data_IF_494439761966
#
_entry.id   IF_494439761966
#
_cell.length_a   1.000
_cell.length_b   1.000
_cell.length_c   1.000
_cell.angle_alpha   90.00
_cell.angle_beta   90.00
_cell.angle_gamma   90.00
#
_symmetry.space_group_name_H-M   'P 1'
#
loop_
_entity.id
_entity.type
_entity.pdbx_description
1 polymer ?
#
# COMPACT_ATOMS: atom_id res chain seq x y z
N UNK A 1 -9.46 -4.19 0.20
CA UNK A 1 -10.32 -3.52 -0.30
C UNK A 1 -10.48 -1.57 0.22
N UNK A 2 -10.92 -1.35 -0.77
CA UNK A 2 -10.90 0.42 -0.61
C UNK A 2 -12.26 0.68 -0.81
N UNK A 3 -12.84 1.22 -0.21
CA UNK A 3 -13.93 2.11 -0.49
C UNK A 3 -14.00 4.00 -0.19
N UNK A 4 -14.25 4.58 -1.14
CA UNK A 4 -14.39 6.15 -0.75
C UNK A 4 -15.32 6.05 -0.29
N UNK A 5 -15.42 6.85 0.76
CA UNK A 5 -16.70 7.45 1.61
C UNK A 5 -17.10 8.82 1.30
N UNK A 6 -16.33 9.99 1.19
CA UNK A 6 -16.01 11.16 0.97
C UNK A 6 -14.93 11.24 -0.17
N UNK A 7 -15.04 12.23 -1.09
CA UNK A 7 -14.83 12.91 -1.90
C UNK A 7 -13.81 12.21 -3.35
N UNK A 8 -12.57 12.05 -3.56
CA UNK A 8 -12.28 11.14 -4.69
C UNK A 8 -10.73 11.09 -4.18
N UNK A 9 -10.13 9.95 -5.25
CA UNK A 9 -8.68 9.40 -4.71
C UNK A 9 -8.45 8.74 -6.42
N UNK A 10 -7.35 8.61 -6.76
CA UNK A 10 -6.31 7.57 -7.54
C UNK A 10 -5.57 6.50 -7.10
N UNK A 11 -6.19 5.11 -7.46
CA UNK A 11 -5.78 4.39 -7.31
C UNK A 11 -4.99 3.72 -8.03
N UNK A 12 -3.60 3.47 -8.18
CA UNK A 12 -2.40 2.90 -9.32
C UNK A 12 -2.74 1.89 -9.10
N UNK A 13 -2.48 0.49 -9.80
CA UNK A 13 -2.61 -0.58 -10.00
C UNK A 13 -1.46 -0.93 -11.22
N UNK A 14 -0.25 -1.46 -10.42
CA UNK A 14 0.44 -1.71 -11.73
C UNK A 14 1.23 -0.69 -12.48
N UNK A 15 0.65 -0.19 -13.81
CA UNK A 15 0.87 0.44 -14.77
C UNK A 15 -0.23 1.70 -14.64
N UNK A 16 -1.63 1.21 -14.29
CA UNK A 16 -2.73 1.77 -14.66
C UNK A 16 -3.10 2.87 -13.11
N UNK A 17 -3.65 3.66 -13.51
CA UNK A 17 -3.97 4.69 -12.62
C UNK A 17 -5.77 4.75 -13.01
N UNK A 18 -6.17 4.41 -11.51
CA UNK A 18 -8.01 4.17 -11.76
C UNK A 18 -8.50 5.34 -10.85
N UNK A 19 -9.48 6.54 -11.45
CA UNK A 19 -10.13 7.50 -10.44
C UNK A 19 -10.85 6.81 -10.02
N UNK A 20 -11.09 7.22 -8.26
CA UNK A 20 -12.32 6.34 -7.65
C UNK A 20 -13.17 7.50 -7.14
N UNK A 21 -14.52 7.88 -7.26
CA UNK A 21 -15.26 8.99 -6.74
C UNK A 21 -15.90 8.40 -5.47
N UNK A 22 -16.67 8.98 -4.30
CA UNK A 22 -17.68 9.01 -3.62
C UNK A 22 -18.61 7.64 -3.84
N UNK A 23 -18.54 6.70 -3.27
CA UNK A 23 -18.96 5.65 -3.06
C UNK A 23 -18.47 4.07 -4.14
N UNK A 24 -17.42 4.86 -4.89
CA UNK A 24 -16.42 3.94 -5.38
C UNK A 24 -16.10 3.08 -4.54
N UNK A 25 -16.03 1.51 -5.06
CA UNK A 25 -15.39 0.25 -4.66
C UNK A 25 -14.57 -0.26 -5.23
N UNK A 26 -13.32 -0.34 -4.90
CA UNK A 26 -11.84 -1.23 -5.34
C UNK A 26 -11.32 -2.25 -4.65
N UNK A 27 -10.92 -3.28 -5.43
CA UNK A 27 -10.36 -4.74 -4.67
C UNK A 27 -8.71 -4.71 -5.50
N UNK A 28 -7.82 -5.22 -4.36
CA UNK A 28 -6.43 -5.31 -4.71
C UNK A 28 -6.13 -6.29 -4.30
N UNK A 29 -5.64 -7.40 -4.53
CA UNK A 29 -5.35 -8.97 -4.64
C UNK A 29 -4.03 -8.89 -3.98
N UNK A 30 -3.94 -9.93 -3.24
CA UNK A 30 -2.08 -10.32 -2.76
C UNK A 30 -1.31 -10.04 -3.63
N UNK A 31 -0.20 -9.59 -3.29
CA UNK A 31 1.20 -9.67 -4.41
C UNK A 31 0.83 -8.69 -5.25
N UNK A 32 0.23 -8.03 -5.65
CA UNK A 32 -0.65 -6.61 -6.65
C UNK A 32 0.23 -5.67 -6.08
N UNK A 33 0.93 -5.35 -7.01
CA UNK A 33 1.85 -3.33 -6.35
C UNK A 33 0.65 -2.85 -6.51
N UNK A 34 0.42 -1.84 -5.44
CA UNK A 34 -0.86 -0.64 -6.00
C UNK A 34 -0.04 0.72 -4.90
N UNK A 35 -0.67 1.68 -5.30
CA UNK A 35 -0.35 2.86 -4.71
C UNK A 35 -1.80 3.91 -4.78
N UNK A 36 -2.14 5.11 -3.60
CA UNK A 36 -3.02 5.85 -3.53
C UNK A 36 -2.53 7.07 -3.36
N UNK A 37 -3.47 8.29 -4.43
CA UNK A 37 -2.69 9.43 -4.87
C UNK A 37 -4.11 10.72 -4.09
N UNK A 38 -3.90 11.25 -4.05
CA UNK A 38 -4.96 12.63 -3.49
C UNK A 38 -4.41 13.64 -3.68
N UNK A 39 -5.24 14.71 -4.73
CA UNK A 39 -4.92 15.10 -5.71
C UNK A 39 -5.85 16.35 -5.37
N UNK A 40 -5.41 17.28 -4.41
CA UNK A 40 -6.29 18.79 -4.20
C UNK A 40 -5.78 19.20 -2.91
N UNK A 41 -6.78 20.11 -2.13
CA UNK A 41 -6.90 20.53 -0.82
C UNK A 41 -8.07 20.05 -0.30
N UNK A 42 -9.00 18.84 -0.15
CA UNK A 42 -10.23 18.77 -0.22
C UNK A 42 -10.09 17.82 1.16
N UNK A 43 -10.19 17.06 1.98
CA UNK A 43 -10.57 16.13 2.76
C UNK A 43 -11.48 15.28 2.17
N UNK A 44 -10.61 13.78 1.76
CA UNK A 44 -11.23 12.88 1.48
C UNK A 44 -11.06 11.71 2.31
N UNK A 45 -12.15 11.19 2.58
CA UNK A 45 -12.37 9.95 3.32
C UNK A 45 -12.23 8.60 2.51
N UNK A 46 -12.01 7.68 3.38
CA UNK A 46 -11.37 6.23 2.18
C UNK A 46 -11.38 5.27 3.35
N UNK A 47 -12.08 4.32 3.61
CA UNK A 47 -12.12 2.99 3.94
C UNK A 47 -11.21 2.19 3.91
N UNK A 48 -10.06 1.53 4.39
CA UNK A 48 -9.14 0.86 3.66
C UNK A 48 -9.42 -0.87 4.48
N UNK A 49 -9.45 -1.98 4.23
CA UNK A 49 -9.78 -3.40 4.57
C UNK A 49 -8.63 -4.16 4.74
N UNK A 50 -7.78 -4.62 5.20
CA UNK A 50 -6.81 -5.41 4.51
C UNK A 50 -7.47 -7.01 5.84
N UNK A 51 -7.65 -7.54 4.36
CA UNK A 51 -7.91 -9.16 4.67
C UNK A 51 -7.75 -9.84 4.39
N UNK A 52 -7.06 -10.89 5.27
CA UNK A 52 -5.44 -11.51 5.20
C UNK A 52 -6.03 -12.78 4.67
N UNK A 53 -5.32 -13.28 3.54
CA UNK A 53 -5.78 -14.16 2.28
C UNK A 53 -6.38 -15.54 3.04
N UNK A 54 -5.15 -16.34 4.27
CA UNK A 54 -6.49 -17.28 4.89
C UNK A 54 -7.42 -17.20 5.56
N UNK A 55 -7.59 -16.53 5.45
CA UNK A 55 -9.69 -16.11 6.07
C UNK A 55 -10.67 -16.18 4.75
N UNK A 56 -10.22 -16.93 3.74
CA UNK A 56 -10.67 -17.35 2.77
C UNK A 56 -10.08 -18.38 1.90
N UNK A 57 -10.21 -19.87 2.73
CA UNK A 57 -9.73 -20.95 2.03
C UNK A 57 -10.13 -21.41 0.85
N UNK A 58 -11.21 -21.08 0.47
CA UNK A 58 -11.83 -21.78 -0.55
C UNK A 58 -11.62 -20.90 -1.75
N UNK A 59 -11.05 -19.42 -1.68
CA UNK A 59 -10.43 -18.84 -2.65
C UNK A 59 -8.96 -18.36 -2.96
N UNK A 60 -8.33 -19.67 -2.18
CA UNK A 60 -7.22 -19.26 -1.34
C UNK A 60 -5.90 -18.93 -2.92
N UNK A 61 -6.45 -20.34 -3.62
CA UNK A 61 -5.34 -20.50 -4.57
C UNK A 61 -6.00 -19.52 -5.99
N UNK A 62 -7.15 -19.21 -6.01
CA UNK A 62 -7.74 -17.88 -6.90
C UNK A 62 -6.91 -16.66 -6.39
N UNK A 63 -7.11 -16.28 -5.46
CA UNK A 63 -6.19 -14.94 -5.29
C UNK A 63 -4.81 -15.07 -5.01
N UNK A 64 -4.10 -16.22 -5.51
CA UNK A 64 -2.97 -16.30 -5.62
C UNK A 64 -2.31 -16.26 -6.95
N UNK A 65 -3.64 -16.82 -7.94
CA UNK A 65 -3.36 -16.70 -9.56
C UNK A 65 -3.67 -15.62 -10.12
N UNK A 66 -4.96 -14.96 -9.85
CA UNK A 66 -5.50 -14.05 -10.58
C UNK A 66 -5.93 -12.88 -10.01
N UNK A 67 -6.25 -11.55 -10.46
CA UNK A 67 -6.28 -10.53 -10.25
C UNK A 67 -7.59 -9.84 -10.98
N UNK A 68 -8.38 -8.75 -10.46
CA UNK A 68 -8.94 -8.33 -10.89
C UNK A 68 -8.78 -7.34 -12.49
N UNK A 69 -9.21 -7.52 -13.88
CA UNK A 69 -8.68 -6.75 -14.94
C UNK A 69 -8.70 -5.11 -14.59
N UNK A 70 -9.76 -4.75 -14.50
CA UNK A 70 -10.23 -3.79 -13.22
C UNK A 70 -10.58 -3.52 -11.59
N UNK A 71 -9.57 -3.06 -11.40
CA UNK A 71 -10.02 -3.03 -9.90
C UNK A 71 -10.64 -2.12 -9.17
N UNK A 72 -11.33 -1.33 -9.64
CA UNK A 72 -12.59 -0.68 -9.16
C UNK A 72 -14.11 -0.72 -10.11
N UNK A 73 -14.77 -1.06 -9.37
CA UNK A 73 -16.13 -1.02 -9.37
C UNK A 73 -17.24 0.51 -9.21
N UNK A 74 -17.34 1.01 -10.22
CA UNK A 74 -18.35 2.46 -9.92
C UNK A 74 -19.76 2.43 -8.89
N UNK A 75 -20.28 3.52 -8.47
CA UNK A 75 -20.76 3.53 -7.09
C UNK A 75 -21.86 2.12 -8.04
N UNK A 76 -22.98 3.17 -9.04
CA UNK A 76 -23.71 2.52 -9.25
C UNK A 76 -24.11 0.79 -9.50
N UNK A 77 -22.61 0.34 -9.87
CA UNK A 77 -22.18 -1.40 -9.85
C UNK A 77 -21.80 -2.08 -8.55
N UNK A 78 -21.92 -1.31 -7.53
CA UNK A 78 -21.62 -1.77 -6.00
C UNK A 78 -22.57 -2.31 -5.58
N UNK A 79 -22.53 -3.81 -5.75
CA UNK A 79 -23.76 -4.22 -4.83
C UNK A 79 -24.10 -3.81 -3.43
N UNK A 80 -25.16 -3.86 -2.58
CA UNK A 80 -25.71 -2.92 -1.36
C UNK A 80 -25.05 -3.98 -0.06
N UNK A 81 -24.81 -5.46 -0.50
CA UNK A 81 -24.54 -6.72 0.58
C UNK A 81 -22.82 -6.38 0.84
N UNK A 82 -22.15 -5.81 -0.98
CA UNK A 82 -20.92 -5.47 -0.43
C UNK A 82 -21.06 -3.90 0.22
N UNK A 83 -21.33 -3.16 0.40
CA UNK A 83 -21.57 -1.77 0.88
C UNK A 83 -22.10 -2.14 2.65
N UNK A 84 -23.06 -3.18 2.81
CA UNK A 84 -23.84 -3.52 3.83
C UNK A 84 -22.17 -4.20 4.41
N UNK A 85 -21.43 -5.20 4.08
CA UNK A 85 -20.23 -5.85 4.69
C UNK A 85 -19.32 -5.10 4.85
N UNK A 86 -18.79 -4.08 4.49
CA UNK A 86 -17.24 -3.01 4.65
C UNK A 86 -18.79 -2.02 6.01
N UNK A 87 -18.86 -1.80 6.21
CA UNK A 87 -20.07 -0.93 7.04
C UNK A 87 -20.41 -1.70 8.45
N UNK A 88 -20.62 -3.12 8.52
CA UNK A 88 -20.28 -3.95 9.19
C UNK A 88 -19.04 -4.14 9.87
N UNK A 89 -17.87 -4.41 8.83
CA UNK A 89 -16.73 -4.60 9.27
C UNK A 89 -15.87 -3.57 10.03
N UNK A 90 -16.35 -2.42 9.62
CA UNK A 90 -15.44 -1.25 9.88
C UNK A 90 -15.96 -0.73 11.21
N UNK A 91 -16.90 -0.86 11.83
CA UNK A 91 -18.20 -0.75 12.65
C UNK A 91 -17.70 -1.30 13.95
N UNK A 92 -17.04 -2.89 13.66
CA UNK A 92 -16.87 -3.61 15.07
C UNK A 92 -15.67 -3.62 15.92
N UNK A 93 -15.97 -3.35 16.92
CA UNK A 93 -14.56 -2.85 17.60
C UNK A 93 -14.37 -4.52 18.35
N UNK A 94 -15.20 -5.25 18.61
CA UNK A 94 -15.55 -6.85 19.34
C UNK A 94 -15.68 -7.89 18.65
N UNK A 95 -15.66 -8.51 17.60
CA UNK A 95 -16.82 -9.40 16.67
C UNK A 95 -16.44 -10.88 16.50
N UNK A 96 -17.69 -11.24 16.84
CA UNK A 96 -17.42 -12.55 16.36
C UNK A 96 -16.06 -13.09 15.38
N UNK A 97 -15.49 -14.27 14.99
CA UNK A 97 -14.49 -14.06 14.12
C UNK A 97 -15.85 -14.42 12.91
N UNK A 98 -16.31 -15.33 13.26
CA UNK A 98 -17.43 -16.31 12.43
C UNK A 98 -17.85 -15.26 11.43
N UNK A 99 -18.95 -13.90 12.20
CA UNK A 99 -18.92 -12.90 11.18
C UNK A 99 -18.46 -12.50 10.78
N UNK A 100 -17.18 -11.77 11.22
CA UNK A 100 -16.11 -10.76 10.68
C UNK A 100 -15.69 -11.87 9.29
N UNK A 101 -15.32 -13.21 9.23
CA UNK A 101 -14.91 -13.70 8.14
C UNK A 101 -16.21 -14.23 7.25
N UNK A 102 -17.77 -14.32 7.32
CA UNK A 102 -18.83 -14.71 6.47
C UNK A 102 -18.87 -12.98 5.50
N UNK A 103 -18.88 -11.69 6.50
CA UNK A 103 -19.00 -10.49 5.62
C UNK A 103 -17.84 -10.28 4.71
N UNK A 104 -16.26 -10.70 5.36
CA UNK A 104 -15.33 -10.78 4.05
C UNK A 104 -15.55 -12.30 3.08
N UNK A 105 -16.54 -12.99 2.99
CA UNK A 105 -16.32 -14.02 2.62
C UNK A 105 -17.59 -13.32 1.12
N UNK A 106 -18.68 -12.59 1.65
CA UNK A 106 -19.49 -12.29 0.92
C UNK A 106 -18.50 -10.98 -0.11
N UNK A 107 -18.19 -9.91 0.31
CA UNK A 107 -17.12 -9.21 -0.23
C UNK A 107 -16.62 -10.35 -2.08
N UNK A 108 -15.84 -11.09 -1.18
CA UNK A 108 -15.11 -11.33 -2.17
C UNK A 108 -15.75 -12.80 -3.28
N UNK A 109 -17.04 -13.19 -2.85
CA UNK A 109 -17.87 -13.60 -3.43
C UNK A 109 -18.55 -12.70 -4.74
N UNK A 110 -18.65 -11.52 -4.49
CA UNK A 110 -19.25 -10.39 -5.43
C UNK A 110 -18.13 -10.53 -6.50
N UNK A 111 -17.00 -10.08 -5.65
CA UNK A 111 -15.61 -9.77 -6.71
C UNK A 111 -15.83 -10.71 -7.51
N UNK A 112 -15.79 -12.43 -7.28
CA UNK A 112 -14.99 -13.29 -8.44
C UNK A 112 -16.21 -13.86 -9.43
N UNK A 113 -18.06 -13.50 -8.72
CA UNK A 113 -18.84 -12.98 -9.87
C UNK A 113 -18.74 -11.92 -10.66
N UNK A 114 -18.58 -11.04 -10.65
CA UNK A 114 -18.84 -9.58 -11.14
C UNK A 114 -18.07 -9.10 -11.87
N UNK A 115 -16.69 -9.02 -11.34
CA UNK A 115 -15.37 -8.83 -11.59
C UNK A 115 -14.76 -9.90 -12.90
N UNK A 116 -14.35 -9.69 -14.23
CA UNK A 116 -13.01 -9.90 -14.92
C UNK A 116 -12.53 -10.00 -14.43
N UNK A 117 -11.68 -11.14 -14.19
CA UNK A 117 -10.46 -11.89 -13.87
C UNK A 117 -9.46 -12.01 -14.81
N UNK A 118 -8.12 -11.42 -14.43
CA UNK A 118 -6.81 -11.90 -15.40
C UNK A 118 -5.55 -12.63 -14.94
N UNK A 119 -4.72 -13.39 -14.95
CA UNK A 119 -3.32 -14.08 -14.57
C UNK A 119 -2.43 -12.94 -14.20
N UNK A 120 -2.31 -13.32 -12.97
CA UNK A 120 -1.48 -12.04 -12.41
C UNK A 120 -0.09 -11.97 -12.90
N UNK A 121 0.46 -12.65 -13.70
CA UNK A 121 1.42 -12.85 -14.79
C UNK A 121 1.64 -11.76 -15.58
N UNK A 122 -0.09 -11.60 -16.03
CA UNK A 122 -0.29 -10.55 -16.74
C UNK A 122 -0.19 -8.78 -16.55
N UNK A 123 -0.43 -8.53 -14.85
CA UNK A 123 -0.14 -7.58 -14.11
C UNK A 123 1.11 -7.03 -13.38
N UNK A 124 2.02 -7.54 -14.53
CA UNK A 124 3.41 -6.98 -14.45
C UNK A 124 4.50 -7.67 -13.96
N UNK A 125 4.41 -9.10 -13.85
CA UNK A 125 5.71 -10.02 -12.99
C UNK A 125 7.14 -9.95 -13.82
N UNK A 126 6.32 -9.19 -15.16
CA UNK A 126 7.60 -8.55 -16.28
C UNK A 126 8.04 -7.26 -15.67
N UNK A 127 7.18 -6.00 -15.06
CA UNK A 127 6.96 -5.12 -14.91
C UNK A 127 7.86 -4.00 -14.05
N UNK A 128 8.75 -3.10 -15.04
CA UNK A 128 10.10 -2.33 -13.86
C UNK A 128 9.56 -2.07 -13.08
N UNK A 129 8.40 -1.57 -12.65
CA UNK A 129 7.62 -1.30 -11.51
C UNK A 129 7.39 -2.01 -10.20
N UNK A 130 7.24 -3.28 -10.68
CA UNK A 130 7.14 -4.17 -10.03
C UNK A 130 8.44 -4.92 -9.02
N UNK A 131 9.43 -5.34 -10.23
CA UNK A 131 11.00 -5.57 -9.78
C UNK A 131 11.33 -4.21 -8.85
N UNK A 132 11.26 -2.99 -9.11
CA UNK A 132 11.96 -1.82 -8.50
C UNK A 132 11.94 -1.71 -7.32
N UNK A 133 10.06 -2.44 -6.85
CA UNK A 133 9.46 -1.63 -5.33
C UNK A 133 9.77 -3.28 -4.69
N UNK A 134 10.25 -4.67 -4.91
CA UNK A 134 10.36 -5.33 -4.72
C UNK A 134 11.95 -5.28 -4.24
N UNK A 135 12.65 -4.65 -5.12
CA UNK A 135 14.13 -5.04 -4.91
C UNK A 135 14.35 -3.44 -3.62
N UNK A 136 13.20 -2.49 -3.09
CA UNK A 136 13.33 -1.88 -2.62
C UNK A 136 13.31 -2.01 -1.18
N UNK A 137 11.63 -2.98 -1.00
CA UNK A 137 11.21 -3.48 -0.01
C UNK A 137 12.51 -4.82 0.77
N UNK A 138 12.97 -5.49 -0.38
CA UNK A 138 14.28 -6.48 0.21
C UNK A 138 15.09 -6.30 0.83
N UNK A 139 16.00 -4.48 0.37
CA UNK A 139 17.14 -4.11 0.16
C UNK A 139 17.23 -2.77 1.23
N UNK A 140 16.07 -2.41 1.74
CA UNK A 140 16.01 -1.00 2.01
C UNK A 140 16.67 -0.90 3.61
N UNK A 141 16.88 -1.89 3.56
CA UNK A 141 17.95 -1.67 5.13
C UNK A 141 19.20 -1.48 4.64
N UNK A 142 20.18 -1.93 3.45
CA UNK A 142 21.34 -1.54 2.67
C UNK A 142 21.45 -0.73 2.15
N UNK A 143 23.13 0.06 1.93
CA UNK A 143 23.00 0.92 1.09
C UNK A 143 22.97 0.39 -0.06
N UNK A 144 21.75 0.78 -0.81
CA UNK A 144 21.15 0.77 -2.05
C UNK A 144 21.40 2.32 -2.73
N UNK A 145 21.42 1.79 -4.29
CA UNK A 145 21.95 3.00 -4.92
C UNK A 145 21.03 2.95 -6.27
N UNK A 146 20.14 3.83 -7.19
CA UNK A 146 19.96 4.12 -8.33
C UNK A 146 20.94 3.13 -9.36
N UNK A 147 22.03 3.40 -9.39
CA UNK A 147 22.76 2.33 -10.08
C UNK A 147 23.09 1.14 -9.72
N UNK A 148 23.10 0.35 -8.67
CA UNK A 148 23.39 -0.70 -8.43
C UNK A 148 21.63 -1.29 -8.46
N UNK A 149 20.71 -0.79 -8.59
CA UNK A 149 19.10 -1.23 -9.00
C UNK A 149 19.17 -1.60 -10.52
N UNK A 150 19.25 -0.44 -11.03
CA UNK A 150 19.50 -0.42 -12.36
C UNK A 150 20.25 -1.72 -12.77
N UNK A 151 21.69 -1.89 -12.49
CA UNK A 151 22.34 -2.85 -12.41
C UNK A 151 21.68 -3.96 -12.35
N UNK A 152 21.10 -4.42 -11.38
CA UNK A 152 20.14 -5.90 -10.87
C UNK A 152 18.89 -5.94 -11.58
N UNK A 153 18.49 -4.79 -11.43
CA UNK A 153 17.27 -4.90 -12.92
C UNK A 153 17.46 -5.17 -14.27
N UNK A 154 18.51 -4.90 -14.86
CA UNK A 154 18.97 -4.89 -16.48
C UNK A 154 18.98 -3.60 -17.58
N UNK A 155 18.08 -2.74 -16.31
CA UNK A 155 17.85 -1.31 -17.15
C UNK A 155 19.03 -0.62 -16.79
N UNK A 156 18.92 0.32 -17.74
CA UNK A 156 19.43 2.16 -17.48
C UNK A 156 19.03 2.77 -15.97
N UNK A 157 19.61 3.21 -15.40
CA UNK A 157 19.45 4.26 -14.26
C UNK A 157 18.42 5.11 -14.72
N UNK A 158 18.66 5.97 -16.27
CA UNK A 158 17.88 6.85 -16.53
C UNK A 158 16.15 6.51 -16.52
N UNK A 159 16.19 5.25 -17.11
CA UNK A 159 14.44 4.52 -17.58
C UNK A 159 14.16 4.12 -15.87
N UNK A 160 15.24 3.74 -14.64
CA UNK A 160 14.52 3.61 -13.20
C UNK A 160 14.47 5.65 -12.99
N UNK A 161 15.12 6.41 -13.08
CA UNK A 161 15.02 7.82 -12.74
C UNK A 161 13.66 8.16 -13.21
N UNK A 162 13.48 8.02 -13.89
CA UNK A 162 11.75 8.55 -14.90
C UNK A 162 10.62 7.87 -14.93
N UNK A 163 10.71 6.59 -14.35
CA UNK A 163 10.00 5.56 -13.80
C UNK A 163 9.61 5.85 -12.44
N UNK A 164 10.55 6.60 -11.69
CA UNK A 164 10.08 6.96 -10.17
C UNK A 164 9.28 8.43 -10.40
N UNK A 165 9.82 9.23 -10.95
CA UNK A 165 9.69 10.20 -11.32
C UNK A 165 8.33 10.27 -11.36
N UNK A 166 7.23 9.82 -12.55
CA UNK A 166 6.42 9.50 -12.88
C UNK A 166 5.67 8.84 -12.68
N UNK A 167 5.80 7.25 -11.66
CA UNK A 167 4.80 6.33 -11.27
C UNK A 167 4.53 7.43 -9.95
N UNK A 168 5.95 7.25 -8.92
CA UNK A 168 5.40 7.95 -7.43
C UNK A 168 5.94 9.09 -7.16
N UNK A 169 6.01 10.15 -8.00
CA UNK A 169 6.31 11.87 -8.36
C UNK A 169 7.22 11.64 -7.24
N UNK A 170 8.15 11.03 -7.06
CA UNK A 170 9.38 11.36 -5.87
C UNK A 170 10.91 10.70 -6.68
N UNK A 171 11.68 10.75 -6.14
CA UNK A 171 13.26 10.82 -7.20
C UNK A 171 13.31 9.31 -6.27
N UNK A 172 13.89 8.69 -6.44
CA UNK A 172 14.40 7.29 -5.68
C UNK A 172 14.67 7.23 -4.03
N UNK A 173 16.03 8.37 -4.25
CA UNK A 173 16.06 8.51 -2.62
C UNK A 173 14.60 9.14 -1.29
N UNK A 174 14.19 9.97 -2.09
CA UNK A 174 12.56 10.21 -1.72
C UNK A 174 12.28 8.82 -0.99
N UNK A 175 12.00 8.10 -1.88
CA UNK A 175 11.13 6.70 -2.33
C UNK A 175 11.56 6.01 -1.27
N UNK A 176 13.11 5.55 -1.24
CA UNK A 176 13.79 4.89 -0.03
C UNK A 176 13.44 5.28 1.08
N UNK A 177 13.85 6.24 1.51
CA UNK A 177 13.89 7.57 2.81
C UNK A 177 11.96 6.79 3.30
N UNK A 178 11.23 7.08 2.34
CA UNK A 178 9.44 6.94 2.79
C UNK A 178 9.83 5.69 2.87
N UNK A 179 10.23 4.78 2.31
CA UNK A 179 9.80 3.03 3.36
C UNK A 179 10.70 2.93 4.17
N UNK A 180 12.19 3.22 4.47
CA UNK A 180 12.30 3.51 5.97
C UNK A 180 12.00 4.05 7.16
N UNK A 181 11.28 5.16 6.76
CA UNK A 181 10.61 6.16 7.72
C UNK A 181 9.46 5.37 8.31
N UNK A 182 8.67 4.24 7.16
CA UNK A 182 7.47 3.79 7.69
C UNK A 182 7.96 2.37 8.57
N UNK A 183 9.31 2.43 8.66
CA UNK A 183 9.27 1.09 9.21
C UNK A 183 10.33 1.56 10.65
N UNK A 184 10.61 2.93 10.57
CA UNK A 184 11.20 3.47 11.72
C UNK A 184 9.54 3.80 12.45
N UNK A 185 9.00 4.19 11.78
CA UNK A 185 7.43 5.00 12.56
C UNK A 185 7.24 3.57 13.44
N UNK A 186 6.98 2.52 12.57
CA UNK A 186 6.24 1.16 13.64
C UNK A 186 7.28 0.69 14.82
N UNK A 187 8.59 0.91 14.31
CA UNK A 187 9.74 0.50 15.62
C UNK A 187 9.37 1.26 16.53
N UNK A 188 8.73 2.86 16.58
CA UNK A 188 9.25 4.06 17.36
C UNK A 188 7.71 3.89 18.56
N UNK A 189 6.73 3.25 17.43
CA UNK A 189 5.41 2.97 18.44
C UNK A 189 5.07 1.63 18.76
N UNK A 190 5.79 0.93 18.71
CA UNK A 190 5.58 -0.78 19.26
C UNK A 190 7.21 -1.27 19.96
N UNK A 191 8.17 -0.70 19.71
CA UNK A 191 9.35 -1.08 20.51
C UNK A 191 10.03 0.05 21.77
N UNK A 192 11.13 -0.61 22.79
CA UNK A 192 11.18 0.74 23.47
C UNK A 192 13.15 0.98 23.14
N UNK A 193 13.50 0.45 21.53
CA UNK A 193 14.39 0.42 21.22
C UNK A 193 14.77 1.91 21.11
N UNK A 194 16.51 2.64 21.20
CA UNK A 194 16.88 3.87 21.04
C UNK A 194 17.09 4.40 19.70
N UNK A 195 16.95 5.53 19.82
CA UNK A 195 16.52 6.20 18.47
C UNK A 195 17.84 6.28 17.10
N UNK A 196 18.63 5.76 17.87
CA UNK A 196 20.13 5.84 17.14
C UNK A 196 19.95 4.10 16.60
N UNK A 197 19.11 3.26 17.33
CA UNK A 197 19.28 1.86 16.70
C UNK A 197 18.22 1.61 15.97
N UNK A 198 17.25 2.04 15.94
CA UNK A 198 15.83 2.36 14.89
C UNK A 198 16.80 2.79 14.38
N UNK A 199 17.21 3.85 13.96
CA UNK A 199 17.91 4.89 12.71
C UNK A 199 18.95 3.94 11.91
N UNK A 200 19.42 3.18 12.20
CA UNK A 200 20.40 2.32 11.61
C UNK A 200 19.70 0.81 11.16
N UNK A 201 19.16 0.60 11.95
CA UNK A 201 18.22 -0.71 11.72
C UNK A 201 17.29 -0.69 10.55
N UNK A 202 16.51 0.62 10.31
CA UNK A 202 15.79 1.50 8.97
C UNK A 202 17.01 1.54 7.80
N UNK A 203 17.98 1.50 8.40
CA UNK A 203 19.05 1.49 6.66
C UNK A 203 19.54 3.10 6.99
N UNK A 204 19.43 3.99 7.71
CA UNK A 204 19.74 5.68 7.64
C UNK A 204 21.76 5.67 8.22
N UNK A 205 22.25 5.81 6.89
CA UNK A 205 23.65 5.93 7.42
C UNK A 205 23.91 6.82 8.22
N UNK A 206 23.33 7.94 9.04
CA UNK A 206 23.11 8.70 10.00
C UNK A 206 22.29 9.56 10.78
N UNK A 207 22.45 9.48 12.04
CA UNK A 207 21.15 9.90 12.47
C UNK A 207 20.60 11.34 12.29
N UNK A 208 21.61 12.30 11.81
CA UNK A 208 21.54 13.97 11.35
C UNK A 208 20.38 13.50 10.13
N UNK A 209 20.86 12.41 8.76
CA UNK A 209 19.68 12.25 7.84
C UNK A 209 18.42 12.21 8.11
N UNK A 210 18.70 10.71 9.02
CA UNK A 210 17.00 10.16 9.79
C UNK A 210 16.55 11.42 10.33
N UNK A 211 17.00 12.19 11.23
CA UNK A 211 16.27 13.38 11.80
C UNK A 211 15.46 14.27 10.93
N UNK A 212 16.50 14.58 10.00
CA UNK A 212 15.87 15.70 8.74
C UNK A 212 15.01 15.15 8.06
N UNK A 213 14.81 14.15 7.45
CA UNK A 213 14.24 13.24 6.64
C UNK A 213 12.54 13.13 7.87
N UNK A 214 12.87 12.43 8.74
CA UNK A 214 11.83 12.53 9.84
C UNK A 214 10.76 13.77 9.75
N UNK A 215 11.95 14.73 10.16
CA UNK A 215 11.06 15.80 10.57
C UNK A 215 10.46 16.54 9.32
N UNK A 216 11.21 15.99 8.48
CA UNK A 216 10.90 16.65 6.76
C UNK A 216 9.15 16.45 6.73
N UNK A 217 8.56 15.05 6.62
CA UNK A 217 7.72 14.35 6.61
C UNK A 217 6.45 14.50 7.53
N UNK A 218 7.01 14.84 9.20
CA UNK A 218 6.17 14.06 10.40
C UNK A 218 5.85 15.45 11.17
N UNK A 219 6.94 16.44 10.36
CA UNK A 219 7.33 18.25 11.50
C UNK A 219 7.45 18.31 12.57
N UNK A 220 8.01 17.45 13.38
CA UNK A 220 8.30 16.82 14.65
C UNK A 220 9.33 15.80 14.56
N UNK A 221 10.43 15.85 15.06
CA UNK A 221 11.44 15.16 15.60
C UNK A 221 11.05 13.36 15.85
N UNK A 222 11.59 12.56 15.98
CA UNK A 222 11.38 11.28 16.37
C UNK A 222 11.10 10.81 17.67
N UNK A 223 12.13 11.99 18.62
CA UNK A 223 11.67 12.31 19.52
C UNK A 223 10.39 12.56 20.64
N UNK A 224 10.19 13.24 19.81
CA UNK A 224 8.83 14.42 20.00
C UNK A 224 7.46 13.42 19.55
N UNK A 225 8.03 12.75 18.03
CA UNK A 225 6.96 11.91 17.95
C UNK A 225 6.70 10.18 18.86
N UNK A 226 7.65 9.96 19.93
CA UNK A 226 8.36 8.68 20.12
C UNK A 226 6.88 9.81 21.64
N UNK A 227 7.44 10.62 22.22
CA UNK A 227 6.97 11.41 23.24
C UNK A 227 5.35 11.30 23.04
N UNK A 228 4.95 11.57 22.16
CA UNK A 228 2.96 11.96 22.00
C UNK A 228 2.56 10.63 22.28
N UNK A 229 3.39 9.50 21.54
CA UNK A 229 2.49 8.17 21.78
C UNK A 229 2.50 7.40 22.85
N UNK A 230 3.35 7.78 23.55
CA UNK A 230 3.28 6.95 25.04
C UNK A 230 2.67 7.86 26.49
N UNK A 231 2.17 8.99 26.04
CA UNK A 231 1.27 10.14 27.01
C UNK A 231 0.24 9.47 26.48
#
# INVERSE_FOLDING_TARGET
>A
VVYVTDGEIELGVGQELFHMDEGDFAVVFPNVIHHYQVFGEKENKVIFLYLEPTLFPSYYRELQIYSPKNPVVKKEQVHPDVVNAIKYLTGITEGDPRMIQAYAQMILAHVFTTMPMMDKSAVGSGDLIYNAVEYVAKNFRENISLEKMAYELCVSKYVLSRMFAKTFHCNFSKYVNGVRLNYAVAALENTMDSITNICLDCGFESQRTFNRVFKEKYKITPREYRKKIIM
#
